data_IF_022396097629
#
_entry.id   IF_022396097629
#
_cell.length_a   1.000
_cell.length_b   1.000
_cell.length_c   1.000
_cell.angle_alpha   90.00
_cell.angle_beta   90.00
_cell.angle_gamma   90.00
#
_symmetry.space_group_name_H-M   'P 1'
#
loop_
_entity.id
_entity.type
_entity.pdbx_description
1 polymer ?
#
# COMPACT_ATOMS: atom_id res chain seq x y z
N UNK A 1 -4.02 19.59 0.74
CA UNK A 1 -4.73 18.93 0.55
C UNK A 1 -5.81 17.71 2.33
N UNK A 2 -6.79 18.67 2.08
CA UNK A 2 -7.51 18.36 3.57
C UNK A 2 -7.95 16.78 3.22
N UNK A 3 -8.04 15.60 2.55
CA UNK A 3 -8.42 14.75 2.22
C UNK A 3 -7.37 13.65 2.99
N UNK A 4 -6.00 14.28 3.29
CA UNK A 4 -4.90 13.19 3.26
C UNK A 4 -4.79 12.37 2.37
N UNK A 5 -5.57 12.49 0.80
CA UNK A 5 -4.97 11.79 -0.41
C UNK A 5 -3.84 12.68 -0.79
N UNK A 6 -2.33 12.02 -1.48
CA UNK A 6 -1.82 13.28 -1.92
C UNK A 6 -1.80 12.64 -3.64
N UNK A 7 -1.48 13.14 -4.61
CA UNK A 7 -1.58 12.94 -5.89
C UNK A 7 -0.68 13.30 -6.56
N UNK A 8 0.51 12.22 -6.88
CA UNK A 8 1.39 12.43 -7.96
C UNK A 8 1.01 12.35 -9.41
N UNK A 9 1.70 12.93 -10.52
CA UNK A 9 1.50 12.85 -12.01
C UNK A 9 2.35 13.20 -12.71
N UNK A 10 3.26 12.12 -13.75
CA UNK A 10 3.97 12.80 -14.88
C UNK A 10 3.76 11.81 -16.05
N UNK A 11 4.14 12.28 -17.01
CA UNK A 11 3.98 11.66 -18.37
C UNK A 11 2.06 11.04 -18.73
N UNK A 12 1.53 9.76 -18.60
CA UNK A 12 0.78 8.96 -18.25
C UNK A 12 0.64 8.23 -17.20
N UNK A 13 1.63 8.07 -16.33
CA UNK A 13 1.77 7.61 -14.74
C UNK A 13 0.86 8.36 -13.59
N UNK A 14 -0.09 7.78 -12.88
CA UNK A 14 -1.17 8.82 -11.65
C UNK A 14 -0.81 7.74 -10.71
N UNK A 15 -0.37 8.35 -9.71
CA UNK A 15 -0.33 7.72 -8.38
C UNK A 15 -1.25 8.59 -7.55
N UNK A 16 -1.35 7.17 -6.12
CA UNK A 16 -2.24 8.28 -4.98
C UNK A 16 -2.11 7.62 -4.25
N UNK A 17 -1.46 8.34 -2.96
CA UNK A 17 -1.14 7.96 -1.98
C UNK A 17 -2.14 8.47 -0.44
N UNK A 18 -2.46 7.77 0.16
CA UNK A 18 -3.18 7.60 1.36
C UNK A 18 -2.36 7.71 2.61
N UNK A 19 -2.03 9.45 2.81
CA UNK A 19 -1.33 9.53 3.84
C UNK A 19 -1.86 10.44 4.91
N UNK A 20 -3.40 10.45 5.25
CA UNK A 20 -4.16 11.13 6.11
C UNK A 20 -4.43 10.19 7.07
N UNK A 21 -4.79 10.64 8.34
CA UNK A 21 -5.03 9.92 9.73
C UNK A 21 -6.15 9.46 9.32
N UNK A 22 -6.64 8.12 9.74
CA UNK A 22 -7.84 7.39 9.84
C UNK A 22 -9.21 8.22 10.25
N UNK A 23 -10.37 8.43 9.47
CA UNK A 23 -11.48 9.35 9.77
C UNK A 23 -11.92 9.11 11.39
N UNK A 24 -12.25 10.52 11.66
CA UNK A 24 -12.67 10.53 13.00
C UNK A 24 -14.49 10.23 13.33
N UNK A 25 -14.97 10.70 14.38
CA UNK A 25 -16.35 10.32 14.27
C UNK A 25 -17.25 9.04 13.64
N UNK A 26 -18.17 9.46 13.13
CA UNK A 26 -19.14 8.53 12.06
C UNK A 26 -18.65 7.75 11.27
N UNK A 27 -17.88 8.89 10.62
CA UNK A 27 -17.07 8.26 8.90
C UNK A 27 -16.10 7.44 9.57
N UNK A 28 -15.62 7.54 11.11
CA UNK A 28 -14.58 5.96 11.08
C UNK A 28 -15.32 4.71 11.41
N UNK A 29 -16.50 4.43 11.15
CA UNK A 29 -17.54 3.43 11.27
C UNK A 29 -16.89 2.12 9.83
N UNK A 30 -16.18 3.25 8.82
CA UNK A 30 -16.26 2.79 7.45
C UNK A 30 -15.05 2.71 7.01
N UNK A 31 -13.87 2.66 8.39
CA UNK A 31 -12.72 3.30 7.62
C UNK A 31 -12.12 2.17 7.33
N UNK A 32 -10.71 2.22 6.73
CA UNK A 32 -10.21 1.03 6.68
C UNK A 32 -8.74 1.39 6.78
N UNK A 33 -8.19 0.30 7.83
CA UNK A 33 -6.59 0.33 7.94
C UNK A 33 -5.42 0.59 7.47
N UNK A 34 -5.36 1.28 5.70
CA UNK A 34 -4.68 1.33 5.01
C UNK A 34 -3.49 2.33 4.89
N UNK A 35 -3.42 2.77 5.82
CA UNK A 35 -2.38 3.93 5.86
C UNK A 35 -1.03 3.98 5.17
N UNK A 36 -0.59 4.95 4.65
CA UNK A 36 0.17 4.50 3.18
C UNK A 36 0.13 3.68 1.91
N UNK A 37 -0.90 3.27 2.06
CA UNK A 37 -1.25 2.60 0.90
C UNK A 37 -1.27 3.64 -0.44
N UNK A 38 -0.78 2.79 -1.59
CA UNK A 38 -1.19 3.56 -2.98
C UNK A 38 -1.76 3.24 -4.13
N UNK A 39 -2.51 3.98 -5.13
CA UNK A 39 -2.88 2.84 -5.99
C UNK A 39 -1.93 4.02 -7.42
N UNK A 40 -1.49 2.75 -8.28
CA UNK A 40 -0.99 3.54 -9.34
C UNK A 40 -1.75 3.02 -10.36
N UNK A 41 -1.67 4.14 -11.88
CA UNK A 41 -1.78 4.10 -12.94
C UNK A 41 -1.49 4.35 -13.88
N UNK A 42 -1.64 3.71 -15.18
CA UNK A 42 -1.03 4.30 -16.38
C UNK A 42 -1.93 4.75 -17.44
N UNK A 43 -2.10 5.64 -18.27
CA UNK A 43 -3.36 6.30 -19.00
C UNK A 43 -4.63 5.74 -18.30
N UNK A 44 -4.97 4.66 -18.68
CA UNK A 44 -6.76 4.33 -18.69
C UNK A 44 -6.17 3.05 -17.87
N UNK A 45 -5.20 1.95 -17.70
CA UNK A 45 -4.64 0.83 -17.59
C UNK A 45 -4.27 1.38 -15.89
N UNK A 46 -5.01 0.34 -14.55
CA UNK A 46 -4.81 0.69 -13.12
C UNK A 46 -3.44 -0.71 -13.32
N UNK A 47 -2.61 -0.49 -12.38
CA UNK A 47 -1.51 -1.08 -12.53
C UNK A 47 -1.84 -2.11 -11.06
N UNK A 48 -1.26 -0.97 -9.72
CA UNK A 48 -1.27 -1.15 -8.60
C UNK A 48 -2.56 -0.82 -7.89
N UNK A 49 -3.25 -1.47 -6.90
CA UNK A 49 -4.71 -1.31 -6.86
C UNK A 49 -4.81 -1.33 -4.91
N UNK A 50 -6.01 -0.65 -4.46
CA UNK A 50 -6.62 -1.79 -2.92
C UNK A 50 -7.31 -2.64 -3.57
N UNK A 51 -7.73 -3.60 -2.41
CA UNK A 51 -8.99 -4.45 -2.62
C UNK A 51 -10.14 -4.28 -2.82
N UNK A 52 -10.49 -2.58 -2.33
CA UNK A 52 -11.57 -2.28 -2.69
C UNK A 52 -12.71 -2.48 -1.19
N UNK A 53 -13.50 -2.04 -1.37
CA UNK A 53 -14.86 -2.10 0.16
C UNK A 53 -16.16 -3.13 -0.79
N UNK A 54 -16.17 -3.71 0.08
CA UNK A 54 -17.88 -4.57 -0.14
C UNK A 54 -18.62 -4.30 1.60
N UNK A 55 -19.40 -4.10 0.94
CA UNK A 55 -20.59 -3.53 2.30
C UNK A 55 -21.53 -4.69 2.23
N UNK A 56 -21.95 -4.62 0.78
CA UNK A 56 -23.31 -5.77 0.62
C UNK A 56 -22.75 -7.22 0.30
N UNK A 57 -21.49 -7.76 0.62
CA UNK A 57 -20.95 -9.35 0.38
C UNK A 57 -21.01 -9.84 1.81
N UNK A 58 -21.59 -8.96 2.76
CA UNK A 58 -21.72 -9.58 4.22
C UNK A 58 -20.56 -9.20 4.88
N UNK A 59 -20.65 -9.36 6.71
CA UNK A 59 -19.88 -9.04 7.41
C UNK A 59 -18.38 -9.41 7.53
N UNK A 60 -18.24 -10.49 7.28
CA UNK A 60 -16.84 -10.93 6.78
C UNK A 60 -16.01 -10.52 5.66
N UNK A 61 -16.72 -10.29 4.79
CA UNK A 61 -15.87 -9.43 3.68
C UNK A 61 -15.59 -8.06 3.69
N UNK A 62 -17.07 -7.40 4.70
CA UNK A 62 -16.02 -5.77 5.17
C UNK A 62 -15.27 -6.08 6.27
N UNK A 63 -15.14 -6.54 6.71
CA UNK A 63 -13.97 -6.88 8.06
C UNK A 63 -12.83 -6.87 7.52
N UNK A 64 -12.42 -8.20 6.25
CA UNK A 64 -11.31 -8.37 5.62
C UNK A 64 -10.52 -7.41 4.72
N UNK A 65 -11.51 -6.70 3.98
CA UNK A 65 -11.23 -5.65 3.27
C UNK A 65 -11.13 -4.49 3.82
N UNK A 66 -11.13 -3.74 4.89
CA UNK A 66 -11.11 -3.18 5.78
C UNK A 66 -9.43 -3.22 6.54
N UNK A 67 -8.92 -4.20 6.58
CA UNK A 67 -7.30 -4.88 6.68
C UNK A 67 -6.48 -4.10 6.40
N UNK A 68 -5.06 -3.87 6.79
CA UNK A 68 -4.15 -3.59 6.25
C UNK A 68 -3.30 -3.89 5.38
N UNK A 69 -3.74 -5.48 5.34
CA UNK A 69 -3.12 -6.53 4.06
C UNK A 69 -3.96 -6.39 3.01
N UNK A 70 -5.18 -5.75 3.14
CA UNK A 70 -6.28 -6.02 2.12
C UNK A 70 -5.76 -4.17 0.98
N UNK A 71 -4.42 -3.71 1.45
CA UNK A 71 -4.55 -2.33 0.50
C UNK A 71 -2.86 -2.64 0.40
N UNK A 72 -2.06 -1.90 -0.62
CA UNK A 72 -0.97 -2.05 -0.93
C UNK A 72 0.15 -1.04 -0.10
N UNK A 73 0.77 -2.13 0.86
CA UNK A 73 1.14 -1.40 2.29
C UNK A 73 1.48 -1.70 2.35
N UNK A 74 2.15 -1.79 3.84
CA UNK A 74 3.27 -2.84 4.73
C UNK A 74 1.82 -3.31 6.30
N UNK A 75 2.34 -4.86 6.78
CA UNK A 75 1.96 -5.17 8.01
C UNK A 75 3.35 -5.87 8.55
N UNK A 76 3.09 -5.24 9.68
CA UNK A 76 4.07 -6.17 10.55
C UNK A 76 3.50 -7.10 11.46
N UNK A 77 4.31 -8.27 11.71
CA UNK A 77 4.06 -9.72 12.50
C UNK A 77 2.34 -9.87 12.18
N UNK A 78 2.00 -9.75 10.40
CA UNK A 78 -0.09 -9.66 10.13
C UNK A 78 -0.53 -8.91 11.09
N UNK A 79 -0.21 -8.02 11.96
CA UNK A 79 -0.91 -7.08 12.70
C UNK A 79 -1.19 -5.71 11.44
N UNK A 80 -1.95 -5.21 12.03
CA UNK A 80 -2.66 -3.88 11.13
C UNK A 80 -2.22 -2.65 11.78
N UNK A 81 -2.23 -1.77 10.62
CA UNK A 81 -1.59 -0.45 11.16
C UNK A 81 -2.59 0.56 12.03
N UNK A 82 -3.74 0.03 12.00
CA UNK A 82 -4.76 0.94 13.05
C UNK A 82 -5.86 -0.60 13.90
N UNK A 83 -6.36 -1.13 15.08
CA UNK A 83 -6.67 -1.49 15.21
C UNK A 83 -8.36 -1.45 14.89
N UNK A 84 -8.91 -2.46 13.92
CA UNK A 84 -10.29 -2.18 14.09
C UNK A 84 -11.32 -3.12 14.67
N UNK A 85 -12.46 -2.41 15.15
CA UNK A 85 -13.41 -2.35 16.29
C UNK A 85 -14.04 -3.71 15.32
N UNK A 86 -14.62 -4.50 15.80
CA UNK A 86 -15.73 -5.94 15.14
C UNK A 86 -16.91 -5.19 14.85
N UNK A 87 -17.72 -4.20 15.35
CA UNK A 87 -18.76 -4.14 14.87
C UNK A 87 -18.40 -2.22 14.34
N UNK A 88 -17.36 -2.07 13.05
CA UNK A 88 -17.33 -1.06 12.57
C UNK A 88 -16.32 -0.34 13.30
N UNK A 89 -15.90 1.08 12.81
CA UNK A 89 -14.54 1.81 13.38
C UNK A 89 -13.63 1.22 13.81
N UNK A 90 -12.70 1.49 14.86
CA UNK A 90 -11.21 1.52 15.11
C UNK A 90 -11.07 1.63 16.82
N UNK A 91 -10.50 0.97 17.21
CA UNK A 91 -10.03 0.43 19.03
C UNK A 91 -8.73 1.57 19.36
N UNK A 92 -8.10 1.31 17.96
CA UNK A 92 -7.14 1.98 18.04
C UNK A 92 -6.67 2.31 16.74
N UNK A 93 -6.30 3.82 16.93
CA UNK A 93 -5.91 4.53 15.11
C UNK A 93 -4.35 5.16 15.75
N UNK A 94 -3.49 5.46 14.07
CA UNK A 94 -2.67 5.74 14.70
C UNK A 94 -2.59 7.94 15.11
N UNK A 95 -1.66 7.98 15.93
CA UNK A 95 -1.86 9.47 16.76
C UNK A 95 -1.39 10.38 15.94
N UNK A 96 -0.22 9.93 15.21
CA UNK A 96 0.39 10.97 14.43
C UNK A 96 1.06 10.31 12.94
N UNK A 97 0.32 10.68 11.78
CA UNK A 97 0.25 10.79 10.36
C UNK A 97 0.83 12.16 9.67
N UNK A 98 2.38 12.24 9.14
CA UNK A 98 3.05 13.24 8.52
C UNK A 98 3.04 12.81 7.06
N UNK A 99 3.13 13.95 6.52
CA UNK A 99 3.17 13.98 4.95
C UNK A 99 3.97 15.27 4.41
N UNK A 100 5.00 15.19 3.81
CA UNK A 100 5.19 16.29 2.75
C UNK A 100 5.79 15.49 1.39
N UNK A 101 5.40 17.26 0.67
CA UNK A 101 5.62 16.67 -1.03
C UNK A 101 6.69 18.06 -1.36
N UNK A 102 7.74 17.75 -2.22
CA UNK A 102 9.02 18.42 -2.42
C UNK A 102 9.42 17.81 -4.15
N UNK A 103 10.01 18.89 -4.84
CA UNK A 103 10.59 18.61 -5.84
C UNK A 103 11.58 18.77 -5.91
N UNK A 104 12.42 17.56 -6.42
CA UNK A 104 13.93 17.43 -6.49
C UNK A 104 14.64 17.40 -7.91
N UNK A 105 15.52 17.89 -9.03
CA UNK A 105 15.89 17.58 -10.05
C UNK A 105 14.26 17.30 -10.91
N UNK A 106 13.61 18.17 -10.77
CA UNK A 106 12.50 17.47 -11.70
C UNK A 106 11.20 16.60 -10.90
N UNK A 107 11.64 15.96 -10.54
CA UNK A 107 10.95 14.71 -9.70
C UNK A 107 10.33 15.04 -8.48
N UNK A 108 9.09 14.27 -8.43
CA UNK A 108 8.01 14.75 -7.77
C UNK A 108 8.08 13.84 -6.83
N UNK A 109 9.30 14.07 -4.96
CA UNK A 109 8.95 13.27 -4.00
C UNK A 109 7.71 13.47 -2.83
N UNK A 110 7.28 12.18 -2.42
CA UNK A 110 6.46 12.31 -1.53
C UNK A 110 7.25 11.17 -0.51
N UNK A 111 7.17 11.79 0.84
CA UNK A 111 7.31 11.79 2.01
C UNK A 111 6.44 11.03 2.84
N UNK A 112 6.17 10.11 3.82
CA UNK A 112 5.25 10.15 4.58
C UNK A 112 5.14 8.94 5.77
N UNK A 113 4.89 9.23 6.96
CA UNK A 113 5.60 8.61 7.92
C UNK A 113 4.04 7.88 9.06
N UNK A 114 3.42 7.33 9.73
CA UNK A 114 2.67 6.81 10.64
C UNK A 114 3.28 6.12 11.61
N UNK A 115 2.96 6.49 13.05
CA UNK A 115 3.08 5.78 14.17
C UNK A 115 1.88 4.36 14.72
N UNK A 116 1.17 3.88 13.45
CA UNK A 116 0.43 2.75 13.75
C UNK A 116 0.87 1.58 14.00
N UNK A 117 2.06 1.81 14.05
CA UNK A 117 3.26 0.30 14.70
C UNK A 117 3.66 0.47 16.06
N UNK A 118 3.53 2.17 16.54
CA UNK A 118 4.02 2.69 17.77
C UNK A 118 3.70 1.87 18.72
N UNK A 119 2.21 1.57 19.45
CA UNK A 119 2.10 0.88 20.77
C UNK A 119 1.85 -0.18 20.14
N UNK A 120 1.96 -0.78 19.07
CA UNK A 120 2.02 -2.94 19.19
C UNK A 120 3.70 -3.02 19.46
N UNK A 121 4.50 -1.96 18.49
CA UNK A 121 5.92 -2.80 18.11
C UNK A 121 6.98 -1.45 18.86
N UNK A 122 6.79 -0.36 18.76
CA UNK A 122 7.51 0.45 19.35
C UNK A 122 7.89 1.25 17.73
N UNK A 123 7.45 0.97 16.61
CA UNK A 123 7.77 0.50 15.07
C UNK A 123 7.09 2.61 14.58
N UNK A 124 8.02 3.30 13.46
CA UNK A 124 7.36 4.02 12.90
C UNK A 124 7.42 3.39 11.53
N UNK A 125 6.40 3.34 10.65
CA UNK A 125 6.98 3.13 9.25
C UNK A 125 6.49 4.50 8.79
N UNK A 126 7.65 4.45 7.55
CA UNK A 126 8.24 5.51 6.79
C UNK A 126 7.78 5.16 5.19
N UNK A 127 7.48 5.87 4.34
CA UNK A 127 7.10 5.65 2.79
C UNK A 127 7.68 6.87 2.39
N UNK A 128 8.64 6.89 1.20
CA UNK A 128 9.27 8.01 0.45
C UNK A 128 8.40 7.57 -1.25
N UNK A 129 7.97 7.80 -2.11
CA UNK A 129 7.78 7.76 -3.16
C UNK A 129 8.22 8.68 -4.28
N UNK A 130 8.93 8.38 -4.89
CA UNK A 130 9.38 9.27 -6.10
C UNK A 130 9.04 8.98 -7.60
N UNK A 131 8.52 9.65 -8.31
CA UNK A 131 8.34 9.62 -9.61
C UNK A 131 9.07 10.34 -10.67
N UNK A 132 9.48 10.02 -11.60
CA UNK A 132 10.18 10.95 -12.54
C UNK A 132 9.92 11.44 -13.00
N UNK A 133 10.01 12.76 -13.76
CA UNK A 133 9.79 13.78 -14.53
C UNK A 133 8.89 13.51 -15.87
N UNK A 134 9.03 12.49 -16.48
CA UNK A 134 8.10 11.59 -17.71
C UNK A 134 7.13 10.54 -17.34
N UNK A 135 7.23 10.29 -15.86
CA UNK A 135 6.48 9.11 -15.25
C UNK A 135 7.06 7.52 -15.89
N UNK A 136 7.93 7.67 -16.49
CA UNK A 136 8.65 6.45 -16.63
C UNK A 136 9.16 5.52 -15.44
N UNK A 137 9.16 6.22 -14.68
CA UNK A 137 9.80 5.33 -12.75
C UNK A 137 8.92 5.58 -12.24
N UNK A 138 9.00 4.65 -11.04
CA UNK A 138 8.49 4.97 -9.36
C UNK A 138 9.85 4.46 -8.73
N UNK A 139 10.07 4.99 -8.07
CA UNK A 139 10.55 4.34 -6.87
C UNK A 139 10.08 4.56 -5.28
N UNK A 140 9.97 3.50 -4.56
CA UNK A 140 9.71 3.57 -3.54
C UNK A 140 10.66 3.21 -2.71
N UNK A 141 10.77 3.54 -1.42
CA UNK A 141 11.50 3.15 0.08
C UNK A 141 10.69 2.88 1.29
N UNK A 142 10.71 2.39 1.55
CA UNK A 142 9.84 1.81 3.10
C UNK A 142 10.44 1.21 4.25
N UNK A 143 10.60 2.17 5.28
CA UNK A 143 11.07 1.91 6.33
C UNK A 143 10.79 1.99 7.61
N UNK A 144 10.91 0.95 8.38
CA UNK A 144 10.82 0.52 9.83
C UNK A 144 11.66 1.02 10.84
N UNK A 145 11.71 1.94 11.95
CA UNK A 145 12.29 2.91 12.04
C UNK A 145 12.22 2.56 14.20
N UNK A 146 12.51 1.87 15.29
CA UNK A 146 12.31 0.98 16.05
C UNK A 146 12.78 -0.13 16.47
N UNK A 147 11.88 -0.99 17.70
CA UNK A 147 12.84 -2.38 17.96
C UNK A 147 12.85 -3.60 17.17
N UNK A 148 13.29 -3.68 16.40
CA UNK A 148 13.90 -4.98 15.23
C UNK A 148 13.19 -6.16 15.70
N UNK A 149 13.99 -7.51 15.38
CA UNK A 149 13.46 -8.98 15.00
C UNK A 149 11.74 -9.38 14.45
N UNK A 150 10.60 -8.30 14.60
CA UNK A 150 10.12 -8.30 13.54
C UNK A 150 9.59 -8.51 12.30
N UNK A 151 8.87 -9.15 11.52
CA UNK A 151 8.61 -9.87 10.06
C UNK A 151 7.89 -8.50 9.78
N UNK A 152 8.11 -8.57 8.43
CA UNK A 152 6.81 -7.15 7.95
C UNK A 152 6.73 -8.14 6.64
N UNK A 153 5.86 -7.69 5.71
CA UNK A 153 5.25 -7.64 4.49
C UNK A 153 4.59 -6.57 3.85
N UNK A 154 5.13 -6.62 2.76
CA UNK A 154 4.44 -5.21 1.95
C UNK A 154 4.00 -6.01 0.63
N UNK A 155 2.92 -5.44 0.60
CA UNK A 155 2.05 -5.78 -0.36
C UNK A 155 1.67 -4.86 -1.45
N UNK A 156 1.65 -5.17 -2.83
CA UNK A 156 1.32 -4.40 -4.13
C UNK A 156 0.12 -5.89 -4.70
N UNK A 157 -1.26 -5.18 -4.05
CA UNK A 157 -2.20 -5.66 -4.76
C UNK A 157 -2.40 -5.15 -6.07
N UNK A 158 -2.55 -6.15 -7.20
CA UNK A 158 -2.75 -5.81 -8.96
C UNK A 158 -4.06 -5.82 -9.18
N UNK A 159 -4.20 -5.08 -9.99
CA UNK A 159 -5.60 -4.99 -10.93
C UNK A 159 -5.79 -6.10 -11.66
N UNK A 160 -6.98 -6.99 -11.70
CA UNK A 160 -7.37 -8.29 -12.34
C UNK A 160 -6.96 -7.99 -14.03
N UNK A 161 -6.77 -7.21 -14.51
CA UNK A 161 -6.28 -7.05 -15.52
C UNK A 161 -4.62 -7.43 -16.07
N UNK A 162 -3.81 -7.10 -14.99
CA UNK A 162 -2.42 -7.19 -15.03
C UNK A 162 -1.91 -8.40 -14.56
N UNK A 163 -1.45 -9.19 -15.59
CA UNK A 163 -0.62 -10.39 -15.54
C UNK A 163 1.04 -10.29 -14.69
N UNK A 164 0.88 -11.05 -13.75
CA UNK A 164 2.68 -10.65 -13.32
C UNK A 164 3.09 -12.26 -13.50
N UNK A 165 4.42 -11.56 -13.91
CA UNK A 165 5.46 -12.86 -13.74
C UNK A 165 6.51 -12.96 -12.97
N UNK A 166 7.32 -13.25 -12.25
CA UNK A 166 8.47 -13.54 -11.39
C UNK A 166 9.43 -13.78 -12.58
N UNK A 167 10.69 -13.05 -12.63
CA UNK A 167 11.78 -12.71 -13.34
C UNK A 167 13.01 -12.66 -12.73
N UNK A 168 14.10 -12.58 -12.94
CA UNK A 168 15.56 -12.72 -12.26
C UNK A 168 15.52 -13.37 -11.33
N UNK A 169 15.35 -14.96 -10.99
CA UNK A 169 15.12 -15.70 -10.16
C UNK A 169 14.69 -15.48 -9.17
N UNK A 170 13.24 -14.48 -8.93
CA UNK A 170 12.46 -14.01 -8.03
C UNK A 170 13.00 -12.79 -7.47
N UNK A 171 13.53 -11.94 -7.99
CA UNK A 171 14.13 -10.84 -7.38
C UNK A 171 13.05 -9.49 -8.51
N UNK A 172 12.79 -9.82 -9.33
CA UNK A 172 11.85 -8.99 -9.86
C UNK A 172 10.41 -9.69 -10.50
N UNK A 173 9.17 -8.70 -10.35
CA UNK A 173 7.75 -9.04 -11.17
C UNK A 173 8.03 -8.38 -12.26
N UNK A 174 7.54 -9.02 -13.66
CA UNK A 174 6.93 -8.14 -14.57
C UNK A 174 5.37 -7.96 -14.45
N UNK A 175 5.23 -7.27 -14.73
CA UNK A 175 3.38 -6.33 -14.51
C UNK A 175 3.45 -5.89 -15.81
N UNK A 176 2.20 -6.94 -16.50
CA UNK A 176 1.76 -6.86 -17.68
C UNK A 176 0.25 -6.22 -17.59
N UNK A 177 -0.03 -4.85 -17.94
CA UNK A 177 -1.39 -4.61 -18.23
C UNK A 177 -1.96 -5.55 -19.41
N UNK A 178 -3.51 -5.36 -19.72
CA UNK A 178 -4.02 -5.41 -20.61
C UNK A 178 -3.73 -4.83 -22.22
N UNK A 179 -3.55 -3.31 -21.82
CA UNK A 179 -2.46 -2.53 -22.77
C UNK A 179 -2.04 -1.56 -21.90
N UNK A 180 -0.96 -1.31 -23.70
CA UNK A 180 0.24 -0.34 -23.12
C UNK A 180 1.35 -1.26 -22.62
N UNK A 181 2.62 -0.64 -21.87
CA UNK A 181 4.08 -1.08 -21.64
C UNK A 181 4.10 -1.78 -20.43
N UNK A 182 4.82 -2.97 -20.31
CA UNK A 182 4.88 -3.78 -19.25
C UNK A 182 5.41 -2.80 -18.11
N UNK A 183 5.66 -3.18 -16.73
CA UNK A 183 6.14 -2.72 -15.82
C UNK A 183 7.31 -3.29 -15.19
N UNK A 184 8.45 -3.55 -14.78
CA UNK A 184 9.31 -4.33 -13.89
C UNK A 184 9.29 -3.70 -12.79
N UNK A 185 8.69 -4.23 -11.50
CA UNK A 185 8.52 -4.60 -10.37
C UNK A 185 9.71 -4.90 -9.54
N UNK A 186 10.98 -4.20 -9.08
CA UNK A 186 12.10 -5.02 -8.55
C UNK A 186 12.67 -4.69 -7.49
N UNK A 187 13.06 -5.70 -6.06
CA UNK A 187 13.24 -5.26 -5.18
C UNK A 187 15.06 -5.59 -4.80
N UNK A 188 15.42 -4.34 -4.06
CA UNK A 188 16.83 -4.88 -3.73
C UNK A 188 16.87 -5.82 -2.45
N UNK A 189 16.06 -5.97 -1.47
CA UNK A 189 16.19 -6.97 -0.73
C UNK A 189 15.01 -7.42 -0.13
N UNK A 190 14.70 -8.46 0.20
CA UNK A 190 13.52 -9.39 1.05
C UNK A 190 13.30 -10.41 -0.29
N UNK A 191 12.09 -11.17 0.42
CA UNK A 191 12.01 -11.94 -0.15
C UNK A 191 10.53 -11.95 -1.09
N UNK A 192 10.91 -11.49 -2.46
CA UNK A 192 9.67 -11.61 -3.64
C UNK A 192 8.90 -12.54 -3.89
N UNK A 193 7.71 -12.51 -3.61
CA UNK A 193 6.70 -13.41 -4.15
C UNK A 193 5.07 -13.29 -4.97
N UNK A 194 4.80 -13.99 -5.75
CA UNK A 194 3.46 -13.80 -6.12
C UNK A 194 2.24 -14.46 -5.14
N UNK A 195 1.70 -13.95 -5.15
CA UNK A 195 0.17 -14.28 -4.14
C UNK A 195 -1.08 -14.38 -4.93
N UNK A 196 -1.91 -14.95 -4.33
CA UNK A 196 -3.63 -14.92 -4.68
C UNK A 196 -3.70 -13.36 -3.85
N UNK A 197 -4.42 -12.85 -4.88
CA UNK A 197 -5.58 -11.61 -4.25
C UNK A 197 -7.17 -11.25 -4.65
N UNK A 198 -7.82 -10.44 -4.34
CA UNK A 198 -8.88 -9.95 -4.77
C UNK A 198 -9.07 -9.08 -4.96
N UNK A 199 -10.09 -8.54 -6.04
CA UNK A 199 -10.46 -7.16 -6.07
C UNK A 199 -11.59 -6.65 -6.61
N UNK A 200 -12.37 -5.68 -5.64
CA UNK A 200 -13.92 -5.20 -5.99
C UNK A 200 -14.41 -4.23 -7.10
N UNK A 201 -14.38 -4.89 -8.63
CA UNK A 201 -14.71 -4.29 -9.12
C UNK A 201 -16.36 -3.53 -9.53
N UNK A 202 -16.23 -2.25 -8.88
CA UNK A 202 -17.44 -1.61 -8.58
C UNK A 202 -18.46 -2.44 -7.33
N UNK A 203 -19.68 -1.87 -7.18
CA UNK A 203 -20.23 -2.38 -5.67
C UNK A 203 -20.38 -3.85 -5.37
N UNK A 204 -20.45 -5.12 -6.75
CA UNK A 204 -21.21 -6.11 -6.37
C UNK A 204 -19.89 -7.04 -6.89
N UNK A 205 -19.21 -7.13 -7.72
CA UNK A 205 -18.41 -8.15 -8.47
C UNK A 205 -16.87 -7.93 -7.88
N UNK A 206 -17.00 -9.30 -7.06
CA UNK A 206 -15.68 -9.93 -6.85
C UNK A 206 -14.45 -10.64 -7.76
N UNK A 207 -13.82 -9.82 -7.84
CA UNK A 207 -12.73 -10.83 -8.92
C UNK A 207 -11.29 -11.28 -8.27
N UNK A 208 -11.08 -11.92 -8.83
CA UNK A 208 -9.78 -13.12 -8.41
C UNK A 208 -8.74 -11.97 -9.31
N UNK A 209 -7.63 -11.57 -8.74
CA UNK A 209 -6.34 -11.01 -8.81
C UNK A 209 -5.09 -11.62 -8.33
N UNK A 210 -4.27 -11.20 -8.33
CA UNK A 210 -2.89 -11.34 -7.79
C UNK A 210 -2.00 -10.02 -7.07
N UNK A 211 -1.26 -10.64 -5.79
CA UNK A 211 -0.20 -9.55 -5.43
C UNK A 211 0.95 -9.83 -5.52
N UNK A 212 2.25 -8.40 -5.53
CA UNK A 212 3.69 -8.66 -5.12
C UNK A 212 3.24 -8.63 -3.76
N UNK A 213 4.29 -9.49 -3.02
CA UNK A 213 4.77 -9.31 -1.57
C UNK A 213 6.07 -9.26 -1.93
N UNK A 214 6.70 -8.59 -0.65
CA UNK A 214 7.93 -8.69 -0.23
C UNK A 214 8.01 -8.79 1.16
N UNK A 215 8.72 -9.77 1.80
CA UNK A 215 8.49 -9.63 2.87
C UNK A 215 10.45 -10.32 3.53
N UNK A 216 10.14 -10.18 4.42
CA UNK A 216 12.06 -10.13 5.52
C UNK A 216 11.49 -9.90 7.11
N UNK A 217 12.35 -9.39 7.54
CA UNK A 217 12.87 -9.16 9.13
C UNK A 217 13.27 -8.18 9.22
N UNK A 218 12.46 -7.06 10.76
CA UNK A 218 13.51 -5.90 10.75
C UNK A 218 14.79 -6.41 11.14
N UNK A 219 15.67 -5.99 11.18
CA UNK A 219 17.13 -5.35 11.76
C UNK A 219 17.03 -3.90 12.61
N UNK A 220 17.06 -4.64 14.18
CA UNK A 220 16.78 -3.67 14.62
C UNK A 220 18.27 -2.63 14.50
N UNK A 221 18.47 -1.17 15.30
CA UNK A 221 19.59 -0.89 15.57
C UNK A 221 20.59 -1.68 16.18
N UNK A 222 21.66 -2.06 15.48
CA UNK A 222 22.78 -2.84 16.29
C UNK A 222 23.47 -1.46 17.10
N UNK A 223 23.42 -2.21 18.46
CA UNK A 223 23.83 -1.40 19.57
C UNK A 223 25.70 -0.62 19.15
#
# INVERSE_FOLDING_TARGET
PHSGFHRLAAGKTVLILDAGPPPKLEANKWGHAGGLSFEMSVGKERLIVNCGTARHLGEAWHQVLRTTAAHSTMTVDDVNSAELHRLGGFKRIPSNVYCSRREIDGKTVIEASTDGYGKPFDLIHRRILMMSPNGAAVIGEDQLSGTGGRKYSLRFHLHPNVKATLIQHGKAALLKPRRGPAWKLAVPSGNLKLEDSVYLDGPVRLRRSQQVVVSGRIFGRGA
#
